data_IF_851708180277
#
_entry.id   IF_851708180277
#
_cell.length_a   1.000
_cell.length_b   1.000
_cell.length_c   1.000
_cell.angle_alpha   90.00
_cell.angle_beta   90.00
_cell.angle_gamma   90.00
#
_symmetry.space_group_name_H-M   'P 1'
#
loop_
_entity.id
_entity.type
_entity.pdbx_description
1 polymer ?
#
# COMPACT_ATOMS: atom_id res chain seq x y z
N UNK A 1 4.61 18.19 17.05
CA UNK A 1 5.51 17.59 15.68
C UNK A 1 4.79 17.63 14.88
N UNK A 2 5.52 17.78 13.73
CA UNK A 2 4.65 17.65 12.68
C UNK A 2 3.73 16.00 11.98
N UNK A 3 2.65 16.78 11.17
CA UNK A 3 1.47 15.35 11.21
C UNK A 3 2.44 15.27 9.78
N UNK A 4 2.56 13.90 9.19
CA UNK A 4 2.45 13.27 8.13
C UNK A 4 1.85 12.12 7.68
N UNK A 5 1.07 11.94 6.84
CA UNK A 5 0.52 10.45 6.44
C UNK A 5 1.66 9.49 5.87
N UNK A 6 1.86 8.17 5.63
CA UNK A 6 2.24 7.39 4.87
C UNK A 6 1.26 6.63 3.82
N UNK A 7 2.32 6.27 2.83
CA UNK A 7 1.27 5.60 1.56
C UNK A 7 2.32 4.80 1.16
N UNK A 8 2.19 3.37 1.35
CA UNK A 8 2.63 2.07 1.47
C UNK A 8 2.01 1.57 0.17
N UNK A 9 2.76 1.52 -0.92
CA UNK A 9 2.59 0.50 -2.00
C UNK A 9 3.21 -1.17 -1.81
N UNK A 10 2.06 -1.62 -1.40
CA UNK A 10 1.80 -3.18 -0.95
C UNK A 10 2.75 -4.02 -2.07
N UNK A 11 3.05 -3.52 -3.55
CA UNK A 11 3.42 -4.30 -4.87
C UNK A 11 4.77 -4.44 -4.28
N UNK A 12 5.37 -3.17 -4.52
CA UNK A 12 6.79 -2.78 -3.96
C UNK A 12 7.20 -3.36 -2.72
N UNK A 13 6.78 -3.42 -1.72
CA UNK A 13 7.05 -4.18 -0.65
C UNK A 13 6.99 -4.99 -0.15
N UNK A 14 6.48 -6.23 -1.15
CA UNK A 14 6.48 -7.28 -1.13
C UNK A 14 7.36 -8.12 -1.86
N UNK A 15 8.27 -7.05 -2.87
CA UNK A 15 9.05 -7.05 -4.11
C UNK A 15 10.53 -6.87 -3.11
N UNK A 16 10.48 -6.13 -1.98
CA UNK A 16 11.42 -5.82 -1.40
C UNK A 16 11.38 -7.13 0.05
N UNK A 17 10.83 -7.32 0.34
CA UNK A 17 10.48 -8.27 1.43
C UNK A 17 10.96 -9.76 0.97
N UNK A 18 10.60 -10.04 -0.24
CA UNK A 18 11.24 -11.16 -0.96
C UNK A 18 12.83 -11.45 -0.82
N UNK A 19 13.37 -10.15 -1.18
CA UNK A 19 14.61 -10.17 -1.69
C UNK A 19 15.16 -10.27 -0.34
N UNK A 20 15.05 -9.21 0.76
CA UNK A 20 15.89 -9.07 2.14
C UNK A 20 15.79 -10.25 2.67
N UNK A 21 14.29 -11.16 2.86
CA UNK A 21 14.11 -12.92 3.11
C UNK A 21 14.80 -13.86 2.58
N UNK A 22 15.56 -13.55 1.42
CA UNK A 22 16.51 -14.33 0.43
C UNK A 22 15.24 -15.73 -0.11
N UNK A 23 14.23 -14.79 -1.06
CA UNK A 23 13.38 -15.53 -1.41
C UNK A 23 12.39 -16.06 -0.75
N UNK A 24 12.07 -15.94 0.32
CA UNK A 24 10.42 -16.02 1.31
C UNK A 24 10.42 -14.57 1.84
N UNK A 25 9.18 -14.32 1.95
CA UNK A 25 8.85 -12.98 2.55
C UNK A 25 8.65 -12.60 3.72
N UNK A 26 9.61 -12.04 4.14
CA UNK A 26 9.76 -11.46 5.58
C UNK A 26 7.91 -11.27 6.31
N UNK A 27 8.11 -11.40 7.38
CA UNK A 27 6.83 -10.97 8.71
C UNK A 27 7.31 -9.36 8.45
N UNK A 28 6.34 -8.51 8.17
CA UNK A 28 6.72 -7.11 8.66
C UNK A 28 5.23 -6.81 9.26
N UNK A 29 5.75 -6.12 10.19
CA UNK A 29 4.29 -5.41 11.35
C UNK A 29 4.29 -3.50 10.23
N UNK A 30 3.43 -3.90 9.09
CA UNK A 30 3.24 -2.39 8.56
C UNK A 30 2.87 -1.02 9.63
N UNK A 31 2.22 -1.51 10.83
CA UNK A 31 1.99 -0.27 11.88
C UNK A 31 3.64 0.04 12.22
N UNK A 32 4.03 -0.89 12.70
CA UNK A 32 5.52 -0.44 13.29
C UNK A 32 6.26 -0.37 12.01
N UNK A 33 6.37 -0.43 10.71
CA UNK A 33 7.05 -0.11 9.82
C UNK A 33 6.76 1.86 9.36
N UNK A 34 5.91 2.17 9.19
CA UNK A 34 5.01 3.39 8.96
C UNK A 34 5.24 4.32 10.10
N UNK A 35 5.39 4.13 11.24
CA UNK A 35 5.64 4.55 12.68
C UNK A 35 7.25 5.23 12.84
N UNK A 36 8.05 3.75 12.64
CA UNK A 36 9.07 3.84 12.36
C UNK A 36 9.94 5.21 11.28
N UNK A 37 9.56 4.81 10.10
CA UNK A 37 9.90 5.87 9.32
C UNK A 37 9.19 7.07 9.52
N UNK A 38 8.22 7.27 9.85
CA UNK A 38 7.55 8.58 10.21
C UNK A 38 8.84 9.45 11.03
N UNK A 39 8.55 8.49 12.23
CA UNK A 39 9.16 9.11 13.07
C UNK A 39 10.59 9.47 13.10
N UNK A 40 11.78 8.45 12.12
CA UNK A 40 12.92 8.64 11.77
C UNK A 40 13.05 10.02 10.65
N UNK A 41 12.15 10.21 10.22
CA UNK A 41 12.17 11.70 9.28
C UNK A 41 11.47 12.95 10.02
N UNK A 42 11.14 13.05 11.66
CA UNK A 42 10.71 14.42 12.21
C UNK A 42 9.10 14.27 12.44
N UNK A 43 8.37 13.40 11.84
CA UNK A 43 6.85 13.80 11.68
C UNK A 43 6.52 12.63 13.31
N UNK A 44 4.86 13.23 13.18
CA UNK A 44 4.16 12.01 13.34
C UNK A 44 3.41 11.66 12.79
N UNK A 45 2.83 10.31 12.83
CA UNK A 45 2.34 9.54 11.62
C UNK A 45 0.68 9.28 11.98
N UNK A 46 0.41 10.25 10.96
CA UNK A 46 -1.37 10.65 11.47
C UNK A 46 -2.29 9.49 10.68
N UNK A 47 -2.13 9.15 9.50
CA UNK A 47 -2.59 8.08 8.61
C UNK A 47 -1.71 7.15 8.32
N UNK A 48 -2.18 6.11 7.81
CA UNK A 48 -1.13 4.97 6.78
C UNK A 48 -2.13 4.56 5.86
N UNK A 49 -1.86 4.59 4.84
CA UNK A 49 -2.42 3.76 3.85
C UNK A 49 -1.27 2.56 3.12
N UNK A 50 -2.14 1.43 2.85
CA UNK A 50 -1.39 0.37 2.43
C UNK A 50 -2.24 0.19 0.80
N UNK A 51 -1.70 0.11 0.15
CA UNK A 51 -2.15 -0.04 -1.63
C UNK A 51 -1.91 -1.49 -2.45
N UNK A 52 -3.03 -2.17 -2.58
CA UNK A 52 -2.59 -3.45 -2.77
C UNK A 52 -3.83 -3.94 -3.52
N UNK A 53 -3.50 -5.08 -5.02
CA UNK A 53 -4.68 -6.09 -5.13
C UNK A 53 -4.54 -7.17 -4.38
N UNK A 54 -6.18 -7.54 -4.20
CA UNK A 54 -6.33 -8.90 -3.89
C UNK A 54 -6.33 -9.96 -5.12
N UNK A 55 -5.68 -11.07 -4.46
CA UNK A 55 -5.60 -12.09 -5.64
C UNK A 55 -6.80 -12.48 -6.00
N UNK A 56 -6.26 -13.05 -7.43
CA UNK A 56 -7.76 -13.41 -8.20
C UNK A 56 -8.16 -14.65 -7.49
N UNK A 57 -9.55 -14.73 -7.63
CA UNK A 57 -10.20 -16.03 -7.49
C UNK A 57 -11.14 -16.34 -8.70
N UNK A 58 -11.11 -17.24 -9.57
CA UNK A 58 -12.31 -17.40 -10.17
C UNK A 58 -13.70 -17.95 -10.01
N UNK A 59 -14.73 -17.68 -10.21
CA UNK A 59 -15.93 -18.35 -10.17
C UNK A 59 -16.89 -19.40 -10.89
N UNK A 60 -16.30 -21.26 -10.03
CA UNK A 60 -16.02 -21.19 -8.67
C UNK A 60 -14.64 -21.02 -8.55
N UNK A 61 -13.99 -20.66 -7.89
CA UNK A 61 -12.53 -20.80 -6.97
C UNK A 61 -11.95 -21.96 -7.06
N UNK A 62 -10.40 -22.11 -7.05
CA UNK A 62 -9.57 -23.46 -6.74
C UNK A 62 -9.40 -23.37 -5.44
N UNK A 63 -9.16 -24.43 -5.02
CA UNK A 63 -8.52 -24.60 -3.79
C UNK A 63 -7.47 -23.16 -3.41
N UNK A 64 -6.35 -23.48 -5.07
CA UNK A 64 -4.88 -22.73 -4.40
C UNK A 64 -5.29 -21.18 -4.38
N UNK A 65 -6.35 -20.86 -4.96
CA UNK A 65 -6.97 -19.20 -5.53
C UNK A 65 -7.89 -19.18 -3.99
N UNK A 66 -8.18 -20.02 -3.10
CA UNK A 66 -9.04 -19.90 -2.08
C UNK A 66 -7.75 -19.74 -0.70
N UNK A 67 -7.06 -20.45 -0.75
CA UNK A 67 -5.99 -20.44 0.29
C UNK A 67 -5.08 -19.15 -0.15
N UNK A 68 -4.71 -18.56 -0.98
CA UNK A 68 -4.39 -17.28 -1.00
C UNK A 68 -5.38 -16.09 -0.57
N UNK A 69 -6.52 -16.17 -1.07
CA UNK A 69 -7.39 -15.39 -0.56
C UNK A 69 -7.83 -15.19 1.00
N UNK A 70 -7.46 -16.19 1.24
CA UNK A 70 -7.47 -16.69 2.89
C UNK A 70 -6.52 -16.07 3.68
N UNK A 71 -5.02 -16.34 3.09
CA UNK A 71 -4.10 -15.39 3.59
C UNK A 71 -4.17 -14.14 3.45
N UNK A 72 -4.53 -13.54 2.00
CA UNK A 72 -4.24 -11.90 2.04
C UNK A 72 -5.43 -11.88 2.95
N UNK A 73 -7.01 -12.03 2.91
CA UNK A 73 -7.86 -11.67 4.22
C UNK A 73 -7.51 -11.55 5.52
N UNK A 74 -6.48 -12.66 6.42
CA UNK A 74 -6.12 -12.65 7.38
C UNK A 74 -4.97 -11.62 7.40
N UNK A 75 -4.07 -11.15 7.06
CA UNK A 75 -3.64 -10.17 7.07
C UNK A 75 -4.33 -8.98 6.61
N UNK A 76 -4.98 -8.17 6.04
CA UNK A 76 -5.68 -7.13 6.00
C UNK A 76 -6.52 -6.97 6.98
N UNK A 77 -7.22 -8.40 7.51
CA UNK A 77 -7.75 -8.01 8.65
C UNK A 77 -6.61 -7.51 9.70
N UNK A 78 -5.95 -8.02 10.15
CA UNK A 78 -4.82 -7.39 11.13
C UNK A 78 -5.01 -5.83 10.92
N UNK A 79 -4.45 -5.59 9.89
CA UNK A 79 -4.17 -4.17 9.40
C UNK A 79 -5.13 -3.01 9.77
N UNK A 80 -6.48 -3.68 9.34
CA UNK A 80 -8.05 -2.90 9.69
C UNK A 80 -8.05 -2.96 10.98
N UNK A 81 -7.39 -3.44 12.12
CA UNK A 81 -7.61 -3.33 13.40
C UNK A 81 -7.49 -2.08 14.01
N UNK A 82 -6.41 -1.19 13.46
CA UNK A 82 -5.83 -0.11 13.31
C UNK A 82 -6.77 1.08 13.16
N UNK A 83 -7.24 1.90 13.77
CA UNK A 83 -8.37 2.82 13.05
C UNK A 83 -7.81 4.04 11.93
N UNK A 84 -6.83 4.22 12.24
CA UNK A 84 -5.78 5.30 11.40
C UNK A 84 -5.19 4.47 10.45
N UNK A 85 -4.97 3.00 9.92
CA UNK A 85 -4.39 2.26 9.02
C UNK A 85 -5.66 1.46 7.77
N UNK A 86 -5.57 2.38 6.90
CA UNK A 86 -6.80 2.77 5.60
C UNK A 86 -5.99 1.25 5.04
N UNK A 87 -6.57 0.64 4.49
CA UNK A 87 -6.41 -0.45 2.97
C UNK A 87 -7.21 0.13 1.89
N UNK A 88 -6.41 0.42 1.12
CA UNK A 88 -7.02 0.31 -0.51
C UNK A 88 -6.85 -0.75 -1.49
N UNK A 89 -8.17 -0.96 -2.08
CA UNK A 89 -7.74 -2.12 -2.80
C UNK A 89 -7.77 -1.58 -4.17
N UNK A 90 -7.27 -2.29 -5.22
CA UNK A 90 -7.09 -2.41 -6.72
C UNK A 90 -7.78 -3.50 -7.23
N UNK A 91 -7.39 -4.15 -7.99
CA UNK A 91 -8.27 -4.95 -8.56
C UNK A 91 -6.97 -5.85 -9.70
N UNK A 92 -6.79 -7.39 -9.30
CA UNK A 92 -6.20 -8.07 -9.92
C UNK A 92 -6.97 -8.86 -11.14
N UNK A 93 -6.35 -8.90 -12.67
CA UNK A 93 -7.13 -9.02 -14.11
C UNK A 93 -6.20 -9.83 -14.35
N UNK A 94 -6.72 -11.45 -15.04
CA UNK A 94 -6.43 -12.33 -15.60
C UNK A 94 -6.37 -11.74 -17.08
N UNK A 95 -6.15 -11.74 -18.23
CA UNK A 95 -5.63 -11.03 -19.51
C UNK A 95 -4.85 -12.09 -20.48
N UNK A 96 -5.20 -13.01 -21.42
CA UNK A 96 -4.44 -13.74 -21.75
C UNK A 96 -3.91 -14.67 -20.99
N UNK A 97 -4.25 -15.47 -20.00
CA UNK A 97 -3.71 -16.03 -18.75
C UNK A 97 -2.46 -15.31 -18.27
N UNK A 98 -2.06 -14.36 -18.20
CA UNK A 98 -1.30 -12.92 -17.59
C UNK A 98 -2.19 -12.51 -16.51
N UNK A 99 -1.57 -12.06 -14.99
CA UNK A 99 -1.93 -11.61 -14.33
C UNK A 99 -1.67 -10.14 -13.82
N UNK A 100 -2.51 -9.21 -14.52
CA UNK A 100 -2.19 -7.73 -14.56
C UNK A 100 -2.92 -7.10 -13.16
N UNK A 101 -1.74 -6.53 -12.10
CA UNK A 101 -2.93 -5.33 -11.11
C UNK A 101 -3.20 -4.12 -11.98
N UNK A 102 -4.73 -3.80 -11.61
CA UNK A 102 -5.11 -2.69 -12.21
C UNK A 102 -5.29 -1.38 -10.96
N UNK A 103 -5.03 -0.26 -10.97
CA UNK A 103 -5.90 1.18 -9.92
C UNK A 103 -5.35 1.29 -8.84
N UNK A 104 -4.29 0.39 -8.63
CA UNK A 104 -3.53 0.62 -7.32
C UNK A 104 -2.53 2.17 -7.64
N UNK A 105 -1.73 2.55 -8.53
CA UNK A 105 -1.15 3.59 -9.01
C UNK A 105 -2.27 4.76 -9.06
N UNK A 106 -3.28 4.34 -9.50
CA UNK A 106 -4.09 5.55 -9.52
C UNK A 106 -4.76 5.66 -8.29
N UNK A 107 -4.81 4.87 -7.23
CA UNK A 107 -5.36 4.91 -5.95
C UNK A 107 -4.29 5.82 -5.47
N UNK A 108 -3.27 5.61 -5.87
CA UNK A 108 -1.85 6.04 -4.45
C UNK A 108 -2.12 7.85 -5.12
N UNK A 109 -1.89 7.55 -6.58
CA UNK A 109 -1.84 9.40 -6.89
C UNK A 109 -2.85 10.02 -6.85
N UNK A 110 -4.59 9.59 -6.91
CA UNK A 110 -5.82 10.31 -6.31
C UNK A 110 -5.10 10.83 -4.74
N UNK A 111 -4.86 10.17 -4.23
CA UNK A 111 -4.86 9.95 -2.40
C UNK A 111 -3.82 11.12 -2.12
N UNK A 112 -2.73 11.27 -2.98
CA UNK A 112 -1.69 12.03 -3.11
C UNK A 112 -2.01 13.52 -3.56
N UNK A 113 -2.74 13.73 -4.68
CA UNK A 113 -3.63 14.62 -4.81
C UNK A 113 -4.35 15.11 -3.91
N UNK A 114 -4.98 14.59 -3.14
CA UNK A 114 -6.11 15.22 -2.15
C UNK A 114 -5.03 15.97 -1.12
N UNK A 115 -3.73 15.97 -1.31
CA UNK A 115 -3.21 16.80 -0.60
C UNK A 115 -2.82 18.40 -0.41
N UNK A 116 -3.34 18.29 -1.71
CA UNK A 116 -3.42 19.79 -2.22
C UNK A 116 -5.31 20.90 -1.66
N UNK A 117 -5.71 19.48 -1.30
CA UNK A 117 -7.02 20.08 -0.95
C UNK A 117 -6.95 21.09 0.68
N UNK A 118 -6.87 22.33 0.56
CA UNK A 118 -7.14 23.70 1.48
C UNK A 118 -7.74 23.36 2.31
N UNK A 119 -8.30 22.36 2.75
CA UNK A 119 -9.04 21.72 3.81
C UNK A 119 -8.42 20.62 4.30
N UNK A 120 -7.75 20.01 4.23
CA UNK A 120 -6.81 18.63 4.46
C UNK A 120 -5.99 19.19 5.75
N UNK A 121 -6.15 18.68 6.76
CA UNK A 121 -5.28 19.13 7.88
C UNK A 121 -3.67 18.17 7.66
N UNK A 122 -3.01 17.14 6.94
CA UNK A 122 -2.21 16.73 6.77
C UNK A 122 -1.44 17.21 5.44
N UNK A 123 -0.30 17.49 5.38
CA UNK A 123 0.13 18.87 4.04
C UNK A 123 1.95 17.81 3.63
N UNK A 124 2.25 16.87 4.66
CA UNK A 124 3.63 16.12 4.68
C UNK A 124 2.64 14.59 4.00
N UNK A 125 2.94 14.35 2.94
CA UNK A 125 3.54 12.60 2.43
C UNK A 125 5.00 12.13 3.06
N UNK A 126 4.50 10.72 3.55
CA UNK A 126 5.44 9.83 2.95
C UNK A 126 5.45 8.70 2.52
N UNK A 127 5.90 8.91 1.08
CA UNK A 127 5.12 7.51 -0.14
C UNK A 127 6.73 6.24 0.02
N UNK A 128 6.07 5.35 0.04
CA UNK A 128 7.24 3.74 0.08
C UNK A 128 6.64 3.41 -1.38
N UNK A 129 7.70 3.48 -2.28
CA UNK A 129 7.40 2.92 -3.61
C UNK A 129 8.82 3.06 -4.63
N UNK A 130 9.13 2.48 -5.59
CA UNK A 130 10.53 2.54 -6.29
C UNK A 130 9.84 2.51 -7.85
N UNK A 131 8.45 3.12 -7.87
CA UNK A 131 8.32 3.35 -9.07
C UNK A 131 8.21 4.82 -9.72
N UNK A 132 8.92 4.90 -11.01
CA UNK A 132 9.53 6.25 -11.48
C UNK A 132 7.64 6.95 -12.09
N UNK A 133 6.89 6.21 -12.05
CA UNK A 133 5.59 6.64 -12.95
C UNK A 133 4.97 8.01 -11.81
N UNK A 134 5.30 7.58 -10.51
CA UNK A 134 4.78 8.80 -9.39
C UNK A 134 6.03 9.81 -9.72
N UNK A 135 6.66 10.45 -10.00
CA UNK A 135 7.59 11.21 -10.20
C UNK A 135 6.87 12.83 -10.66
N UNK A 136 5.94 12.90 -11.53
CA UNK A 136 4.67 13.79 -11.92
C UNK A 136 4.16 14.58 -10.87
N UNK A 137 3.35 13.55 -10.28
CA UNK A 137 2.59 13.59 -9.35
C UNK A 137 3.15 14.20 -7.75
N UNK A 138 4.35 13.84 -7.78
CA UNK A 138 5.53 14.02 -6.70
C UNK A 138 5.72 15.81 -7.24
N UNK A 139 6.16 15.85 -8.08
CA UNK A 139 6.30 17.29 -8.93
C UNK A 139 4.99 18.27 -8.63
N UNK A 140 3.92 17.43 -9.01
CA UNK A 140 2.72 18.89 -8.58
C UNK A 140 2.81 19.12 -7.01
N UNK A 141 2.74 18.29 -6.32
CA UNK A 141 2.71 18.06 -4.77
C UNK A 141 4.10 19.17 -4.17
N UNK A 142 5.25 19.86 -4.74
CA UNK A 142 6.15 20.61 -4.36
C UNK A 142 5.66 21.73 -4.53
#
# INVERSE_FOLDING_TARGET
MRKANVYIDGGYIDKISKHFGSGKYLKIDYFRLANNMTRDLGYWCFERYYYTAPPFQSNPPTMDESRRKSGYDRVISKMKRYPNFIVKEGRLQKVNNEFHQKGVDTLITMDLMRLLDKQNKVKTAILLTCDTDFVPVLQTLR
#
